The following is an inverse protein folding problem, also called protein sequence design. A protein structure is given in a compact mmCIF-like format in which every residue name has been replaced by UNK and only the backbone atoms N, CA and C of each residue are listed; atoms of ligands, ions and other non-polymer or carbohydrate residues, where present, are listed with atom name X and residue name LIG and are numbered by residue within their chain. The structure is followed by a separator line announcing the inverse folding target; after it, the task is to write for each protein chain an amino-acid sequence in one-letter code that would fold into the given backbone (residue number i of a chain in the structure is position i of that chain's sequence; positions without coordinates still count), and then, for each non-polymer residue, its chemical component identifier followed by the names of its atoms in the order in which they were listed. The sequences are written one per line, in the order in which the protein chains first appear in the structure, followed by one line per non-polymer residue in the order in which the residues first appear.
data_IF_087683410781
#
_entry.id   IF_087683410781
#
_cell.length_a   1.000
_cell.length_b   1.000
_cell.length_c   1.000
_cell.angle_alpha   90.00
_cell.angle_beta   90.00
_cell.angle_gamma   90.00
#
_symmetry.space_group_name_H-M   'P 1'
#
loop_
_entity.id
_entity.type
_entity.pdbx_description
1 polymer ?
#
# COMPACT_ATOMS: atom_id res chain seq x y z
N UNK A 1 2.13 45.68 -22.61
CA UNK A 1 1.15 45.43 -23.28
C UNK A 1 0.74 43.98 -23.73
N UNK A 2 -0.22 43.25 -23.25
CA UNK A 2 -0.35 42.04 -24.11
C UNK A 2 -1.31 42.07 -25.74
N UNK A 3 -1.21 41.25 -26.31
CA UNK A 3 -1.77 41.17 -27.45
C UNK A 3 -3.17 40.41 -27.06
N UNK A 4 -4.17 40.52 -28.08
CA UNK A 4 -5.35 40.10 -27.73
C UNK A 4 -5.07 38.32 -28.54
N UNK A 5 -6.20 37.73 -27.70
CA UNK A 5 -5.86 36.02 -27.43
C UNK A 5 -4.21 35.74 -27.11
N UNK A 6 -3.12 36.64 -26.21
CA UNK A 6 -1.85 35.98 -25.91
C UNK A 6 -1.86 35.61 -24.78
N UNK A 7 -1.55 34.35 -24.62
CA UNK A 7 -1.45 33.41 -23.56
C UNK A 7 -0.11 33.87 -22.60
N UNK A 8 0.13 33.79 -21.53
CA UNK A 8 1.39 34.32 -21.06
C UNK A 8 1.45 33.48 -19.37
N UNK A 9 2.52 33.30 -18.94
CA UNK A 9 2.35 33.15 -17.60
C UNK A 9 3.28 34.01 -16.50
N UNK A 10 2.25 34.24 -15.28
CA UNK A 10 2.71 35.20 -14.29
C UNK A 10 3.66 34.19 -13.38
N UNK A 11 3.22 33.06 -13.12
CA UNK A 11 4.00 31.99 -12.63
C UNK A 11 4.18 30.79 -12.91
N UNK A 12 4.66 29.84 -12.68
CA UNK A 12 4.73 28.23 -12.59
C UNK A 12 2.78 27.87 -12.42
N UNK A 13 2.72 28.39 -11.69
CA UNK A 13 0.80 28.00 -11.42
C UNK A 13 -0.04 28.73 -11.90
N UNK A 14 0.03 29.90 -12.54
CA UNK A 14 -0.27 30.87 -13.10
C UNK A 14 -0.23 30.92 -14.43
N UNK A 15 -1.77 30.68 -15.24
CA UNK A 15 -1.20 31.22 -16.86
C UNK A 15 -2.49 32.46 -16.80
N UNK A 16 -2.24 32.83 -17.45
CA UNK A 16 -3.11 34.33 -18.29
C UNK A 16 -4.07 33.82 -19.52
N UNK A 17 -4.89 34.68 -20.02
CA UNK A 17 -5.24 34.73 -21.52
C UNK A 17 -5.40 36.79 -21.55
N UNK A 18 -5.20 37.13 -22.15
CA UNK A 18 -5.85 38.47 -22.85
C UNK A 18 -6.92 38.48 -23.83
N UNK A 19 -8.20 38.37 -23.24
CA UNK A 19 -9.54 38.34 -24.48
C UNK A 19 -9.83 39.17 -25.46
N UNK A 20 -10.40 39.22 -26.48
CA UNK A 20 -10.84 39.95 -27.38
C UNK A 20 -11.40 42.10 -26.39
N UNK A 21 -12.46 41.42 -25.40
CA UNK A 21 -12.55 42.48 -24.79
C UNK A 21 -11.22 43.48 -23.87
N UNK A 22 -10.23 43.04 -24.04
CA UNK A 22 -9.12 43.27 -23.62
C UNK A 22 -8.60 42.72 -22.24
N UNK A 23 -9.56 42.31 -21.34
CA UNK A 23 -9.60 41.78 -20.45
C UNK A 23 -8.89 40.70 -20.09
N UNK A 24 -7.82 40.32 -18.66
CA UNK A 24 -7.37 39.45 -18.78
C UNK A 24 -7.54 38.34 -17.87
N UNK A 25 -7.74 37.24 -18.09
CA UNK A 25 -8.42 35.92 -17.54
C UNK A 25 -7.35 35.02 -16.76
N UNK A 26 -7.09 35.27 -16.01
CA UNK A 26 -6.05 33.19 -14.96
C UNK A 26 -6.72 32.96 -14.24
N UNK A 27 -5.89 31.16 -14.65
CA UNK A 27 -6.17 30.24 -14.13
C UNK A 27 -4.72 29.90 -13.27
N UNK A 28 -5.20 29.70 -12.01
CA UNK A 28 -4.19 29.14 -11.08
C UNK A 28 -4.46 27.86 -11.09
N UNK A 29 -3.15 26.83 -10.95
CA UNK A 29 -3.30 25.67 -10.70
C UNK A 29 -3.12 25.35 -9.34
N UNK A 30 -3.81 24.75 -8.66
CA UNK A 30 -3.86 24.50 -7.52
C UNK A 30 -2.62 22.71 -7.51
N UNK A 31 -2.44 22.66 -6.42
CA UNK A 31 -1.16 21.12 -6.39
C UNK A 31 -1.69 20.41 -5.98
N UNK A 32 -1.77 18.77 -5.84
CA UNK A 32 -2.74 17.64 -5.59
C UNK A 32 -1.69 17.56 -4.05
N UNK A 33 -2.03 17.24 -3.19
CA UNK A 33 -0.97 16.47 -1.84
C UNK A 33 -0.42 15.42 -2.64
N UNK A 34 1.00 15.62 -1.70
CA UNK A 34 2.65 14.36 -2.40
C UNK A 34 1.53 13.48 -1.81
N UNK A 35 2.23 12.80 -2.65
CA UNK A 35 2.56 11.08 -2.03
C UNK A 35 3.17 10.50 -1.43
N UNK A 36 3.97 11.22 -1.00
CA UNK A 36 5.83 11.23 -0.44
C UNK A 36 5.94 11.92 0.33
N UNK A 37 6.73 11.57 1.42
CA UNK A 37 6.98 12.54 2.54
C UNK A 37 8.37 13.08 2.34
N UNK A 38 9.04 12.92 1.38
CA UNK A 38 10.04 13.82 0.75
C UNK A 38 9.97 14.23 -0.86
N UNK A 39 8.76 15.41 -0.44
CA UNK A 39 9.03 15.80 -2.09
C UNK A 39 9.81 17.11 -2.64
N UNK A 40 10.26 17.08 -3.76
CA UNK A 40 11.34 18.09 -4.56
C UNK A 40 10.24 19.35 -4.56
N UNK A 41 11.03 20.42 -4.57
CA UNK A 41 10.65 21.64 -5.47
C UNK A 41 11.74 22.00 -6.41
N UNK A 42 11.09 21.94 -7.67
CA UNK A 42 11.89 22.75 -8.49
C UNK A 42 11.28 23.79 -8.85
N UNK A 43 12.49 25.09 -9.42
CA UNK A 43 11.89 26.13 -9.66
C UNK A 43 11.40 26.63 -10.88
N UNK A 44 11.26 24.96 -11.32
CA UNK A 44 10.95 25.31 -12.92
C UNK A 44 9.37 24.10 -12.88
N UNK A 45 8.52 23.85 -11.77
CA UNK A 45 7.94 23.34 -11.21
C UNK A 45 6.42 24.37 -10.66
N UNK A 46 5.09 24.06 -11.00
CA UNK A 46 4.47 24.45 -9.97
C UNK A 46 4.04 23.75 -8.84
N UNK A 47 4.37 22.24 -9.17
CA UNK A 47 4.21 21.19 -7.99
C UNK A 47 5.06 20.32 -7.49
N UNK A 48 5.17 19.51 -6.21
CA UNK A 48 5.70 19.00 -5.86
C UNK A 48 6.58 18.01 -6.73
N UNK A 49 7.60 17.46 -6.73
CA UNK A 49 7.53 15.82 -7.13
C UNK A 49 8.47 15.05 -6.39
N UNK A 50 7.68 13.80 -6.29
CA UNK A 50 7.88 12.82 -5.67
C UNK A 50 8.99 11.83 -6.93
N UNK A 51 9.81 12.07 -6.95
CA UNK A 51 10.65 11.08 -7.94
C UNK A 51 10.93 9.68 -7.70
N UNK A 52 10.91 9.35 -6.89
CA UNK A 52 11.05 7.59 -5.86
C UNK A 52 9.62 7.28 -5.64
N UNK A 53 8.39 8.10 -6.14
CA UNK A 53 7.37 7.49 -5.94
C UNK A 53 6.94 7.87 -4.41
N UNK A 54 5.44 7.31 -4.21
CA UNK A 54 5.22 6.95 -2.90
C UNK A 54 6.19 6.23 -1.93
N UNK A 55 6.17 6.85 -0.69
CA UNK A 55 7.10 6.59 0.41
C UNK A 55 6.74 7.30 1.88
N UNK A 56 6.84 6.50 2.77
CA UNK A 56 6.58 6.69 4.16
C UNK A 56 7.61 6.87 5.00
N UNK A 57 7.60 7.21 6.27
CA UNK A 57 8.53 7.19 7.53
C UNK A 57 8.42 5.99 7.76
N UNK A 58 10.05 5.10 8.68
CA UNK A 58 10.23 4.33 9.35
C UNK A 58 11.16 4.44 10.27
N UNK A 59 10.57 5.05 11.65
CA UNK A 59 11.38 5.80 12.41
C UNK A 59 11.91 7.23 11.90
N UNK A 60 13.38 7.58 11.34
CA UNK A 60 13.82 8.68 10.63
C UNK A 60 14.35 8.28 9.17
N UNK A 61 14.10 7.06 8.83
CA UNK A 61 14.43 6.62 7.17
C UNK A 61 13.42 6.43 6.70
N UNK A 62 13.30 6.78 5.49
CA UNK A 62 12.42 6.48 4.08
C UNK A 62 12.62 5.53 3.38
N UNK A 63 10.90 4.79 3.26
CA UNK A 63 11.03 3.44 2.35
C UNK A 63 10.31 3.74 1.33
N UNK A 64 10.28 2.87 0.29
CA UNK A 64 9.10 3.15 -1.38
C UNK A 64 7.86 2.50 -0.59
N UNK A 65 6.85 2.67 -1.17
CA UNK A 65 5.03 2.04 -1.25
C UNK A 65 5.60 0.81 -1.57
N UNK A 66 4.99 0.03 -1.29
CA UNK A 66 5.03 -1.62 -1.81
C UNK A 66 6.19 -2.41 -1.15
N UNK A 67 7.16 -2.09 -0.71
CA UNK A 67 8.22 -2.95 0.09
C UNK A 67 7.96 -3.07 1.55
N UNK A 68 8.00 -4.11 1.71
CA UNK A 68 8.00 -5.07 3.06
C UNK A 68 9.66 -5.36 3.57
N UNK A 69 10.41 -3.85 4.48
CA UNK A 69 11.29 -3.79 4.54
C UNK A 69 11.65 -4.42 6.70
N UNK A 70 12.63 -5.30 6.64
CA UNK A 70 13.29 -5.57 7.95
C UNK A 70 14.01 -4.71 8.63
N UNK A 71 13.52 -3.89 10.01
CA UNK A 71 14.25 -3.16 10.61
C UNK A 71 14.85 -3.47 11.42
N UNK A 72 14.64 -4.52 12.36
CA UNK A 72 15.51 -5.42 12.98
C UNK A 72 15.22 -6.86 13.00
N UNK A 73 15.46 -7.38 13.59
CA UNK A 73 15.57 -9.48 13.87
C UNK A 73 14.18 -10.03 13.81
N UNK A 74 12.86 -8.74 14.64
CA UNK A 74 12.10 -9.55 14.45
C UNK A 74 10.66 -8.15 14.00
N UNK A 75 10.89 -7.07 13.36
CA UNK A 75 10.26 -6.17 13.32
C UNK A 75 10.40 -5.81 11.43
N UNK A 76 9.19 -6.51 10.37
CA UNK A 76 9.01 -5.71 9.28
C UNK A 76 7.91 -4.97 9.47
N UNK A 77 8.26 -3.45 8.18
CA UNK A 77 7.30 -2.70 8.32
C UNK A 77 7.26 -2.34 7.15
N UNK A 78 6.32 -1.54 6.71
CA UNK A 78 5.44 -1.09 5.17
C UNK A 78 5.27 -0.35 5.04
N UNK A 79 4.84 0.74 4.11
CA UNK A 79 3.88 1.76 3.51
C UNK A 79 2.30 1.24 3.01
N UNK A 80 1.72 1.06 4.17
CA UNK A 80 -0.21 1.21 3.64
C UNK A 80 -0.34 1.96 2.93
N UNK A 81 -0.27 1.88 1.51
CA UNK A 81 -1.63 2.64 0.26
C UNK A 81 -2.51 2.20 1.13
N UNK A 82 -3.80 3.01 1.75
CA UNK A 82 -4.99 2.38 2.38
C UNK A 82 -5.65 3.06 0.85
N UNK A 83 -6.47 1.91 0.59
CA UNK A 83 -7.47 1.66 -0.43
C UNK A 83 -7.85 2.87 -0.86
N UNK A 84 -7.61 3.70 -1.50
CA UNK A 84 -8.08 4.85 -2.55
C UNK A 84 -8.58 5.64 -1.73
N UNK A 85 -8.31 6.20 -0.14
CA UNK A 85 -8.71 7.43 0.45
C UNK A 85 -7.56 8.16 -0.13
N UNK A 86 -7.89 9.13 -0.96
CA UNK A 86 -6.14 9.95 -1.29
C UNK A 86 -5.12 10.45 -0.44
N UNK A 87 -5.44 9.95 0.87
CA UNK A 87 -4.54 10.67 1.99
C UNK A 87 -3.44 9.14 2.40
N UNK A 88 -2.06 9.10 2.02
CA UNK A 88 -1.42 8.20 2.07
C UNK A 88 -0.72 8.53 4.01
N UNK A 89 -0.73 7.56 4.67
CA UNK A 89 -0.58 7.30 6.02
C UNK A 89 1.57 8.02 6.40
N UNK A 90 1.75 9.11 6.44
CA UNK A 90 3.52 9.11 6.57
C UNK A 90 3.90 8.92 7.43
N UNK A 91 3.84 7.56 7.66
CA UNK A 91 4.45 6.78 8.81
C UNK A 91 3.92 5.34 8.37
N UNK A 92 5.04 4.25 8.23
CA UNK A 92 4.55 2.81 7.88
C UNK A 92 4.27 2.31 9.00
N UNK A 93 3.17 1.24 8.46
CA UNK A 93 3.00 0.18 9.72
C UNK A 93 3.80 -0.95 9.75
N UNK A 94 4.09 -1.41 10.95
CA UNK A 94 4.90 -2.28 11.33
C UNK A 94 4.82 -3.15 12.18
N UNK A 95 4.97 -4.80 11.60
CA UNK A 95 4.67 -5.59 12.18
C UNK A 95 5.33 -6.56 12.75
N UNK A 96 5.51 -7.28 14.13
CA UNK A 96 6.58 -8.17 14.57
C UNK A 96 6.65 -9.88 13.68
N UNK A 97 7.47 -10.24 13.35
CA UNK A 97 7.71 -11.73 13.04
C UNK A 97 7.15 -12.87 13.85
N UNK A 98 6.59 -13.88 13.04
CA UNK A 98 6.13 -14.54 14.36
C UNK A 98 7.13 -15.39 14.65
N UNK A 99 7.95 -15.78 15.68
CA UNK A 99 9.00 -16.63 16.41
C UNK A 99 8.36 -17.80 15.59
N UNK A 100 10.13 -18.18 15.19
CA UNK A 100 9.78 -19.82 14.89
C UNK A 100 9.19 -20.34 15.76
N UNK A 101 8.39 -21.43 16.07
CA UNK A 101 7.83 -22.33 16.42
C UNK A 101 9.07 -23.20 17.20
N UNK A 102 8.88 -23.33 18.10
CA UNK A 102 10.18 -24.27 18.84
C UNK A 102 9.79 -25.67 18.73
N UNK A 103 8.58 -26.01 18.36
CA UNK A 103 8.16 -27.44 18.48
C UNK A 103 8.28 -28.28 17.21
N UNK A 104 8.66 -27.99 16.14
CA UNK A 104 9.13 -29.21 15.04
C UNK A 104 10.14 -29.59 15.37
N UNK A 105 10.77 -29.59 16.02
CA UNK A 105 12.15 -30.94 16.16
C UNK A 105 12.18 -32.17 17.14
N UNK A 106 10.26 -32.39 17.23
CA UNK A 106 10.44 -33.58 17.57
C UNK A 106 9.73 -34.50 16.61
N UNK A 107 10.86 -34.91 15.90
CA UNK A 107 10.59 -35.98 14.72
C UNK A 107 10.11 -37.52 15.88
N UNK A 108 8.80 -37.83 15.96
CA UNK A 108 8.47 -39.25 16.91
C UNK A 108 9.38 -40.34 16.02
N UNK A 109 10.20 -40.60 16.57
CA UNK A 109 10.96 -42.51 16.43
C UNK A 109 9.81 -42.88 15.77
N UNK A 110 9.97 -43.26 14.76
CA UNK A 110 9.20 -44.88 14.15
C UNK A 110 9.06 -46.13 14.92
N UNK A 111 8.12 -46.72 15.97
CA UNK A 111 8.17 -47.70 16.37
C UNK A 111 8.29 -48.84 15.81
N UNK A 112 8.71 -50.41 16.22
CA UNK A 112 8.70 -50.91 15.13
C UNK A 112 7.44 -51.74 15.15
N UNK A 113 7.21 -52.29 14.01
CA UNK A 113 6.43 -53.72 13.02
C UNK A 113 5.49 -54.60 14.05
N UNK A 114 4.68 -54.84 13.67
CA UNK A 114 3.97 -56.01 13.87
C UNK A 114 2.47 -56.23 13.56
N UNK A 115 2.51 -57.53 13.61
CA UNK A 115 1.53 -58.24 11.52
C UNK A 115 -0.07 -57.61 11.28
N UNK A 116 -0.18 -58.50 10.51
CA UNK A 116 -1.72 -58.22 10.41
C UNK A 116 -2.68 -59.12 10.57
N UNK A 117 -3.91 -58.96 11.21
CA UNK A 117 -5.20 -59.62 11.32
C UNK A 117 -6.14 -59.43 11.28
N UNK A 118 -6.89 -60.76 10.58
CA UNK A 118 -8.01 -60.77 10.06
C UNK A 118 -9.92 -60.65 10.30
N UNK A 119 -10.36 -60.10 9.37
CA UNK A 119 -11.54 -60.51 9.12
C UNK A 119 -12.77 -59.68 9.84
N UNK A 120 -13.58 -58.83 8.68
CA UNK A 120 -15.21 -59.25 8.83
C UNK A 120 -15.97 -58.52 10.35
N UNK A 121 -17.44 -57.59 9.74
CA UNK A 121 -18.11 -57.34 9.00
C UNK A 121 -19.03 -56.41 9.51
N UNK A 122 -19.81 -55.79 8.29
CA UNK A 122 -21.26 -55.05 9.14
C UNK A 122 -21.56 -53.59 9.08
N UNK A 123 -22.08 -52.77 7.66
CA UNK A 123 -23.15 -52.38 7.19
C UNK A 123 -23.92 -51.45 8.30
N UNK A 124 -24.35 -50.13 8.09
CA UNK A 124 -25.58 -50.23 7.58
C UNK A 124 -25.76 -48.47 7.99
N UNK A 125 -25.62 -47.25 7.21
CA UNK A 125 -26.68 -46.12 5.86
C UNK A 125 -27.03 -45.86 7.16
N UNK A 126 -26.52 -43.98 6.49
CA UNK A 126 -27.72 -43.25 6.07
C UNK A 126 -26.76 -41.85 6.33
N UNK A 127 -27.59 -41.01 5.06
CA UNK A 127 -27.84 -39.47 5.09
C UNK A 127 -27.04 -38.16 5.23
N UNK A 128 -26.61 -38.20 3.88
CA UNK A 128 -27.00 -36.98 3.40
C UNK A 128 -26.53 -35.42 4.35
N UNK A 129 -25.97 -34.47 3.85
CA UNK A 129 -25.74 -32.80 3.86
C UNK A 129 -25.20 -31.96 4.73
N UNK A 130 -24.24 -31.18 4.43
CA UNK A 130 -23.73 -30.17 5.03
C UNK A 130 -24.77 -29.14 5.61
N UNK A 131 -24.45 -28.42 6.72
CA UNK A 131 -24.78 -27.41 7.43
C UNK A 131 -24.32 -26.08 6.80
N UNK A 132 -25.36 -25.41 6.18
CA UNK A 132 -25.27 -23.79 5.78
C UNK A 132 -26.03 -22.94 6.73
N UNK A 133 -25.35 -22.51 7.83
CA UNK A 133 -25.89 -21.85 9.32
C UNK A 133 -25.16 -20.73 9.49
N UNK A 134 -25.50 -19.23 9.71
CA UNK A 134 -26.64 -18.49 9.49
C UNK A 134 -26.14 -17.33 9.81
N UNK A 135 -27.29 -16.20 8.95
CA UNK A 135 -27.01 -14.86 9.00
C UNK A 135 -27.68 -14.08 10.44
N UNK A 136 -27.34 -12.50 10.59
CA UNK A 136 -27.87 -11.71 10.42
C UNK A 136 -27.52 -10.50 9.34
#
# INVERSE_FOLDING_TARGET
MYRILEEFRLSRCERCRCEPNREVYCSISDCPAPHCVNPTYEPNHCCPVCYTGPNCFVGDRVISAGERVEIDEQTVCYCTYRDGTWQMQPHATCEQRPLPDPDLNHVPNPSPSEPPGEDETKQMDRDFRPRLDWIP
#
